data_IF_944092765604
#
_entry.id   IF_944092765604
#
_cell.length_a   1.000
_cell.length_b   1.000
_cell.length_c   1.000
_cell.angle_alpha   90.00
_cell.angle_beta   90.00
_cell.angle_gamma   90.00
#
_symmetry.space_group_name_H-M   'P 1'
#
loop_
_entity.id
_entity.type
_entity.pdbx_description
1 polymer ?
#
# COMPACT_ATOMS: atom_id res chain seq x y z
N UNK A 1 -42.06 -43.72 13.07
CA UNK A 1 -41.65 -42.32 13.15
C UNK A 1 -40.28 -41.30 13.13
N UNK A 2 -38.95 -42.40 13.14
CA UNK A 2 -37.60 -41.98 13.12
C UNK A 2 -37.38 -41.29 12.21
N UNK A 3 -37.59 -41.90 10.65
CA UNK A 3 -36.95 -41.54 9.81
C UNK A 3 -37.55 -40.69 8.99
N UNK A 4 -38.68 -39.91 9.27
CA UNK A 4 -39.57 -38.32 9.15
C UNK A 4 -38.50 -37.57 9.69
N UNK A 5 -38.29 -37.80 11.21
CA UNK A 5 -37.05 -36.46 11.49
C UNK A 5 -36.17 -36.53 11.17
N UNK A 6 -35.22 -37.37 10.88
CA UNK A 6 -34.26 -37.57 9.84
C UNK A 6 -34.30 -36.46 8.86
N UNK A 7 -35.49 -36.96 8.33
CA UNK A 7 -35.62 -36.18 6.63
C UNK A 7 -35.71 -34.59 6.90
N UNK A 8 -36.59 -34.23 8.03
CA UNK A 8 -36.84 -32.71 7.96
C UNK A 8 -35.41 -32.12 8.70
N UNK A 9 -34.64 -32.96 9.80
CA UNK A 9 -33.24 -32.44 9.59
C UNK A 9 -32.31 -32.04 8.43
N UNK A 10 -32.44 -32.73 7.65
CA UNK A 10 -32.11 -32.88 6.37
C UNK A 10 -31.90 -31.49 5.26
N UNK A 11 -33.61 -31.47 5.04
CA UNK A 11 -33.84 -30.65 4.38
C UNK A 11 -33.53 -29.13 5.53
N UNK A 12 -33.91 -28.89 6.63
CA UNK A 12 -33.30 -27.64 7.42
C UNK A 12 -32.05 -27.62 7.07
N UNK A 13 -30.88 -28.52 6.86
CA UNK A 13 -29.45 -28.08 6.97
C UNK A 13 -29.13 -27.46 5.19
N UNK A 14 -30.13 -28.26 4.45
CA UNK A 14 -29.75 -27.54 2.71
C UNK A 14 -30.15 -25.95 2.48
N UNK A 15 -31.41 -25.65 3.69
CA UNK A 15 -31.87 -24.37 3.35
C UNK A 15 -30.59 -23.96 4.24
N UNK A 16 -30.39 -23.46 5.12
CA UNK A 16 -29.27 -22.99 5.99
C UNK A 16 -27.96 -21.98 4.89
N UNK A 17 -27.28 -22.20 4.20
CA UNK A 17 -26.48 -22.41 3.51
C UNK A 17 -27.01 -20.81 2.16
N UNK A 18 -27.94 -19.47 2.82
CA UNK A 18 -27.97 -18.37 2.02
C UNK A 18 -26.41 -18.14 2.01
N UNK A 19 -25.39 -18.00 1.14
CA UNK A 19 -24.47 -17.28 0.77
C UNK A 19 -24.92 -16.10 0.46
N UNK A 20 -24.48 -14.68 1.49
CA UNK A 20 -24.49 -13.53 1.17
C UNK A 20 -24.52 -13.36 -0.53
N UNK A 21 -25.52 -13.21 -1.52
CA UNK A 21 -25.24 -12.63 -2.84
C UNK A 21 -24.97 -11.08 -2.40
N UNK A 22 -23.36 -11.26 -2.06
CA UNK A 22 -22.93 -9.84 -2.19
C UNK A 22 -22.83 -9.41 -3.51
N UNK A 23 -24.19 -7.94 -3.69
CA UNK A 23 -24.37 -7.26 -4.88
C UNK A 23 -23.31 -6.40 -5.36
N UNK A 24 -21.81 -6.31 -4.94
CA UNK A 24 -20.50 -5.93 -5.47
C UNK A 24 -21.41 -5.15 -6.59
N UNK A 25 -21.37 -3.70 -6.55
CA UNK A 25 -21.28 -2.81 -8.23
C UNK A 25 -19.94 -3.05 -8.72
N UNK A 26 -19.83 -3.87 -9.50
CA UNK A 26 -18.68 -3.58 -10.49
C UNK A 26 -18.71 -2.34 -11.16
N UNK A 27 -18.36 -1.90 -11.94
CA UNK A 27 -17.70 -0.70 -12.67
C UNK A 27 -16.66 -1.77 -13.93
N UNK A 28 -16.96 -1.48 -14.87
CA UNK A 28 -15.77 -1.81 -16.40
C UNK A 28 -14.74 -0.67 -16.33
N UNK A 29 -13.65 -1.32 -16.47
CA UNK A 29 -12.49 -0.18 -16.80
C UNK A 29 -11.73 -0.98 -17.41
N UNK A 30 -11.14 0.54 -18.66
CA UNK A 30 -9.68 0.25 -19.34
C UNK A 30 -8.92 -0.74 -18.61
N UNK A 31 -8.65 -1.50 -19.58
CA UNK A 31 -6.32 -2.25 -19.39
C UNK A 31 -6.03 -0.98 -19.01
N UNK A 32 -5.29 0.12 -18.87
CA UNK A 32 -4.59 1.40 -19.11
C UNK A 32 -5.37 1.66 -17.48
N UNK A 33 -6.25 1.99 -17.49
CA UNK A 33 -6.74 2.12 -15.75
C UNK A 33 -6.34 1.13 -14.65
N UNK A 34 -6.52 0.12 -15.22
CA UNK A 34 -6.49 -1.40 -14.15
C UNK A 34 -5.03 -1.45 -14.11
N UNK A 35 -4.16 -0.87 -15.24
CA UNK A 35 -2.88 -1.22 -14.99
C UNK A 35 -1.82 -0.01 -14.23
N UNK A 36 -2.68 1.47 -13.85
CA UNK A 36 -2.59 2.00 -13.17
C UNK A 36 -2.77 1.97 -11.53
N UNK A 37 -4.16 1.49 -11.37
CA UNK A 37 -4.51 1.18 -10.18
C UNK A 37 -3.80 -0.24 -9.72
N UNK A 38 -3.26 -1.42 -10.46
CA UNK A 38 -2.20 -1.90 -9.56
C UNK A 38 -0.78 -1.77 -9.56
N UNK A 39 -0.42 -0.71 -10.16
CA UNK A 39 1.25 -0.03 -9.20
C UNK A 39 0.32 1.16 -8.27
N UNK A 40 -0.71 1.85 -8.18
CA UNK A 40 -0.68 2.24 -6.82
C UNK A 40 -1.33 1.60 -5.65
N UNK A 41 -2.14 0.32 -6.18
CA UNK A 41 -1.76 -0.77 -5.04
C UNK A 41 -0.99 -1.42 -4.65
N UNK A 42 0.10 -1.54 -5.39
CA UNK A 42 1.45 -2.52 -4.95
C UNK A 42 2.28 -1.33 -4.02
N UNK A 43 2.17 -0.08 -3.67
CA UNK A 43 2.87 0.31 -2.92
C UNK A 43 2.19 0.38 -0.99
N UNK A 44 0.90 -0.23 -1.27
CA UNK A 44 0.31 -0.51 0.21
C UNK A 44 0.41 -1.98 0.52
N UNK A 45 1.53 -2.87 -0.49
CA UNK A 45 1.48 -4.21 -0.23
C UNK A 45 2.80 -4.17 0.65
N UNK A 46 2.62 -4.47 2.11
CA UNK A 46 3.71 -5.15 2.75
C UNK A 46 4.17 -3.39 3.48
N UNK A 47 3.57 -2.41 3.64
CA UNK A 47 4.15 -0.98 4.22
C UNK A 47 4.83 -1.23 5.26
N UNK A 48 4.72 -2.19 5.75
CA UNK A 48 5.82 -1.77 7.03
C UNK A 48 7.43 -2.40 6.90
N UNK A 49 6.98 -3.74 5.87
CA UNK A 49 8.45 -3.91 5.53
C UNK A 49 9.20 -3.43 4.06
N UNK A 50 10.74 -3.32 4.06
CA UNK A 50 11.42 -2.57 3.25
C UNK A 50 11.66 -3.69 2.31
N UNK A 51 10.63 -3.95 0.95
CA UNK A 51 11.37 -5.17 0.14
C UNK A 51 12.09 -4.68 -0.81
N UNK A 52 13.67 -5.25 -0.88
CA UNK A 52 14.21 -4.73 -1.42
C UNK A 52 14.15 -5.18 -2.85
N UNK A 53 13.50 -6.01 -3.25
CA UNK A 53 13.17 -6.69 -4.57
C UNK A 53 11.65 -6.07 -5.44
N UNK A 54 10.65 -5.23 -4.18
CA UNK A 54 9.96 -4.59 -4.89
C UNK A 54 10.36 -3.53 -6.12
N UNK A 55 9.52 -3.11 -7.15
CA UNK A 55 9.77 -2.29 -8.18
C UNK A 55 9.48 -0.79 -7.73
N UNK A 56 9.28 -0.57 -6.86
CA UNK A 56 8.77 0.81 -6.33
C UNK A 56 10.00 1.34 -5.51
N UNK A 57 10.71 -0.06 -4.60
CA UNK A 57 12.36 0.61 -3.98
C UNK A 57 13.29 0.52 -5.38
N UNK A 58 13.41 -0.17 -6.34
CA UNK A 58 14.00 0.04 -7.31
C UNK A 58 14.05 1.04 -8.21
N UNK A 59 12.66 1.62 -8.16
CA UNK A 59 12.60 2.96 -8.99
C UNK A 59 12.81 4.13 -7.94
N UNK A 60 12.38 3.73 -6.57
CA UNK A 60 12.56 4.69 -5.66
C UNK A 60 13.97 5.35 -5.40
N UNK A 61 15.20 4.09 -5.32
CA UNK A 61 16.30 4.14 -5.68
C UNK A 61 17.12 5.00 -6.54
N UNK A 62 16.51 4.72 -7.53
CA UNK A 62 17.10 5.53 -8.77
C UNK A 62 16.62 7.12 -8.95
N UNK A 63 15.49 7.26 -8.61
CA UNK A 63 14.81 8.44 -8.91
C UNK A 63 15.51 9.61 -8.29
N UNK A 64 15.92 10.65 -9.20
CA UNK A 64 16.70 11.97 -9.00
C UNK A 64 15.78 12.88 -8.78
N UNK A 65 15.45 13.62 -7.61
CA UNK A 65 14.32 14.24 -7.59
C UNK A 65 14.57 15.81 -7.89
N UNK A 66 15.98 16.22 -8.16
CA UNK A 66 16.26 17.28 -8.91
C UNK A 66 16.76 17.04 -10.46
N UNK A 67 16.57 16.33 -10.64
CA UNK A 67 17.09 15.81 -11.98
C UNK A 67 15.92 15.89 -13.08
N UNK A 68 14.43 15.63 -12.48
CA UNK A 68 13.42 15.53 -12.93
C UNK A 68 12.22 16.61 -12.57
N UNK A 69 13.03 17.83 -11.51
CA UNK A 69 12.08 18.58 -11.44
C UNK A 69 11.23 19.77 -12.64
N UNK A 70 11.67 19.52 -13.14
CA UNK A 70 10.98 20.26 -14.78
C UNK A 70 9.82 19.28 -15.04
N UNK A 71 9.50 18.12 -14.24
CA UNK A 71 7.85 17.36 -14.83
C UNK A 71 7.26 17.43 -13.30
N UNK A 72 7.40 18.66 -12.87
CA UNK A 72 6.70 19.39 -11.84
C UNK A 72 5.89 20.38 -12.13
N UNK A 73 4.63 20.92 -12.14
CA UNK A 73 3.66 21.16 -12.75
C UNK A 73 4.30 22.94 -11.30
N UNK A 74 4.72 22.93 -10.25
CA UNK A 74 5.20 23.59 -9.39
C UNK A 74 6.63 23.48 -9.05
N UNK A 75 7.80 23.61 -9.78
CA UNK A 75 9.09 23.63 -9.08
C UNK A 75 9.55 23.93 -7.90
N UNK A 76 8.85 25.25 -7.49
CA UNK A 76 9.10 25.61 -6.21
C UNK A 76 9.28 24.96 -5.03
N UNK A 77 7.63 24.29 -4.89
CA UNK A 77 7.19 23.25 -4.35
C UNK A 77 8.59 22.14 -4.13
N UNK A 78 8.72 22.11 -4.96
CA UNK A 78 9.92 20.66 -4.93
C UNK A 78 11.27 21.08 -4.48
N UNK A 79 11.76 21.87 -4.78
CA UNK A 79 12.76 22.80 -4.32
C UNK A 79 12.75 22.79 -2.66
N UNK A 80 11.54 23.57 -2.08
CA UNK A 80 11.37 23.39 -0.60
C UNK A 80 11.31 22.14 -0.21
N UNK A 81 10.67 21.48 -0.28
CA UNK A 81 10.25 20.11 0.43
C UNK A 81 11.64 19.20 0.15
N UNK A 82 12.53 19.94 -1.05
CA UNK A 82 13.43 18.61 -0.49
C UNK A 82 15.32 19.81 0.23
N UNK A 83 14.71 20.57 0.26
CA UNK A 83 15.65 21.49 1.44
C UNK A 83 15.04 20.86 2.76
N UNK A 84 14.22 20.94 2.81
CA UNK A 84 13.21 20.93 3.85
C UNK A 84 13.54 18.83 4.65
N UNK A 85 13.41 17.93 3.79
CA UNK A 85 14.15 16.47 3.75
C UNK A 85 15.34 16.54 4.35
N UNK A 86 16.19 17.23 3.48
CA UNK A 86 18.04 17.44 3.54
C UNK A 86 17.93 17.66 4.93
N UNK A 87 17.31 19.27 5.56
CA UNK A 87 16.85 19.66 7.17
C UNK A 87 17.04 18.61 8.07
N UNK A 88 16.04 17.65 7.71
CA UNK A 88 15.08 16.46 8.86
C UNK A 88 15.53 15.31 8.49
N UNK A 89 16.98 15.32 7.33
CA UNK A 89 18.45 13.83 7.74
C UNK A 89 19.23 14.41 8.35
N UNK A 90 19.51 15.57 8.24
CA UNK A 90 20.54 16.25 9.07
C UNK A 90 20.44 16.30 10.94
N UNK A 91 19.00 16.92 11.13
CA UNK A 91 18.56 16.65 12.37
C UNK A 91 18.83 15.36 12.81
N UNK A 92 18.11 14.09 12.09
CA UNK A 92 17.91 12.93 12.66
C UNK A 92 19.60 12.17 12.82
N UNK A 93 20.63 12.34 11.90
CA UNK A 93 22.16 12.15 12.10
C UNK A 93 22.85 12.97 13.50
N UNK A 94 22.24 13.97 13.63
CA UNK A 94 22.91 15.04 14.33
C UNK A 94 22.37 14.39 15.80
N UNK A 95 21.30 14.07 16.46
CA UNK A 95 20.45 13.62 17.20
C UNK A 95 20.74 12.02 17.42
N UNK A 96 21.26 11.21 16.39
CA UNK A 96 21.79 9.92 16.78
C UNK A 96 23.32 9.80 17.09
N UNK A 97 24.11 10.84 16.78
CA UNK A 97 25.61 11.39 17.59
C UNK A 97 25.18 11.49 18.98
N UNK A 98 24.36 12.33 19.41
CA UNK A 98 24.05 12.94 20.41
C UNK A 98 23.59 11.36 21.53
N UNK A 99 23.11 10.39 21.09
CA UNK A 99 22.57 9.15 21.52
C UNK A 99 23.58 8.30 21.62
N UNK A 100 24.95 8.49 20.70
CA UNK A 100 26.17 7.80 20.65
C UNK A 100 27.20 7.69 21.66
N UNK A 101 27.26 8.91 22.21
CA UNK A 101 28.17 9.38 23.57
C UNK A 101 27.74 9.17 25.03
N UNK A 102 26.91 8.94 25.02
CA UNK A 102 26.70 8.21 26.15
C UNK A 102 26.95 6.80 26.84
N UNK A 103 27.32 5.91 25.99
CA UNK A 103 28.30 4.79 26.50
C UNK A 103 29.91 5.17 25.85
N UNK A 104 30.52 5.07 26.75
CA UNK A 104 32.21 4.03 27.43
C UNK A 104 32.84 4.94 28.63
#
# INVERSE_FOLDING_TARGET
MKTALILIGLVALTLGVAVPKHDHKFKSVDAEFASKQKKVLSLFEHVEENDQTAECHKVGLKYNIEANIDKYTNPLSVHTHHAEADNKFSVIVDSSQVYGCAKY
#
